data_IF_745657944604
#
_entry.id   IF_745657944604
#
_cell.length_a   1.000
_cell.length_b   1.000
_cell.length_c   1.000
_cell.angle_alpha   90.00
_cell.angle_beta   90.00
_cell.angle_gamma   90.00
#
_symmetry.space_group_name_H-M   'P 1'
#
loop_
_entity.id
_entity.type
_entity.pdbx_description
1 polymer ?
#
# COMPACT_ATOMS: atom_id res chain seq x y z
N UNK A 1 1.34 9.70 15.43
CA UNK A 1 0.41 9.08 14.80
C UNK A 1 0.46 7.47 15.38
N UNK A 2 -0.26 6.77 14.99
CA UNK A 2 -0.64 5.63 15.86
C UNK A 2 -0.16 4.40 14.66
N UNK A 3 0.52 3.83 15.14
CA UNK A 3 1.18 2.91 13.72
C UNK A 3 0.72 1.38 14.72
N UNK A 4 0.38 -0.03 13.52
CA UNK A 4 0.31 -0.64 13.96
C UNK A 4 0.65 -1.70 13.24
N UNK A 5 1.63 -3.07 14.22
CA UNK A 5 2.44 -4.01 13.27
C UNK A 5 1.36 -5.48 13.02
N UNK A 6 1.51 -6.04 11.77
CA UNK A 6 1.15 -7.37 11.62
C UNK A 6 2.07 -8.39 11.31
N UNK A 7 2.05 -9.46 12.30
CA UNK A 7 2.79 -10.46 12.34
C UNK A 7 3.37 -11.22 11.36
N UNK A 8 2.63 -11.11 10.34
CA UNK A 8 3.00 -11.59 9.07
C UNK A 8 3.57 -10.66 8.06
N UNK A 9 4.42 -9.42 8.80
CA UNK A 9 4.91 -8.83 7.61
C UNK A 9 5.70 -8.07 8.71
N UNK A 10 7.04 -8.61 9.59
CA UNK A 10 7.97 -7.98 10.56
C UNK A 10 8.79 -7.21 9.85
N UNK A 11 8.54 -6.51 9.10
CA UNK A 11 9.38 -5.41 8.04
C UNK A 11 8.83 -4.51 8.07
N UNK A 12 7.32 -4.22 8.28
CA UNK A 12 6.21 -3.60 7.77
C UNK A 12 5.85 -2.89 9.10
N UNK A 13 5.38 -1.45 8.97
CA UNK A 13 4.51 -1.00 10.16
C UNK A 13 3.28 -0.04 9.75
N UNK A 14 2.58 -0.70 9.49
CA UNK A 14 1.08 0.39 9.02
C UNK A 14 0.48 1.48 9.78
N UNK A 15 0.41 2.42 9.03
CA UNK A 15 -0.54 3.52 9.55
C UNK A 15 -2.25 3.06 9.72
N UNK A 16 -2.78 3.51 10.92
CA UNK A 16 -4.24 3.43 11.59
C UNK A 16 -4.88 2.79 9.64
N UNK A 17 -4.78 4.22 9.25
CA UNK A 17 -5.77 4.44 7.87
C UNK A 17 -5.54 2.83 6.79
N UNK A 18 -4.54 2.64 6.94
CA UNK A 18 -4.20 1.01 6.05
C UNK A 18 -4.92 0.13 6.66
N UNK A 19 -5.24 0.20 8.04
CA UNK A 19 -6.50 -1.55 8.62
C UNK A 19 -7.97 -0.63 8.36
N UNK A 20 -8.20 0.45 8.56
CA UNK A 20 -9.41 0.61 7.89
C UNK A 20 -10.08 0.33 6.31
N UNK A 21 -8.59 0.15 5.77
CA UNK A 21 -8.79 -0.08 4.35
C UNK A 21 -8.65 -1.44 4.16
N UNK A 22 -8.06 -2.42 4.98
CA UNK A 22 -7.86 -3.41 4.97
C UNK A 22 -9.26 -4.15 4.82
N UNK A 23 -10.02 -3.52 6.58
CA UNK A 23 -11.53 -3.79 6.69
C UNK A 23 -12.75 -3.26 5.41
N UNK A 24 -12.11 -2.39 4.62
CA UNK A 24 -12.84 -1.89 3.88
C UNK A 24 -13.61 -3.14 2.76
N UNK A 25 -14.69 -2.46 1.88
CA UNK A 25 -15.00 -3.75 0.38
C UNK A 25 -14.08 -3.60 -0.42
N UNK A 26 -12.36 -4.10 -0.72
CA UNK A 26 -11.81 -4.39 -1.62
C UNK A 26 -11.98 -5.42 -2.72
N UNK A 27 -11.83 -5.00 -3.44
CA UNK A 27 -12.60 -6.30 -4.18
C UNK A 27 -11.29 -7.18 -4.32
N UNK A 28 -12.06 -9.02 -4.52
CA UNK A 28 -10.33 -9.66 -4.53
C UNK A 28 -9.65 -9.78 -5.08
N UNK A 29 -9.64 -9.19 -6.59
CA UNK A 29 -8.53 -8.82 -6.80
C UNK A 29 -7.92 -7.85 -6.57
N UNK A 30 -8.15 -6.90 -6.11
CA UNK A 30 -7.54 -5.70 -5.53
C UNK A 30 -6.61 -6.27 -3.99
N UNK A 31 -7.70 -7.32 -3.25
CA UNK A 31 -6.85 -7.82 -1.82
C UNK A 31 -5.63 -8.62 -2.64
N UNK A 32 -5.79 -9.36 -3.19
CA UNK A 32 -4.67 -10.48 -4.22
C UNK A 32 -3.12 -9.67 -4.10
N UNK A 33 -3.69 -8.85 -5.00
CA UNK A 33 -2.12 -7.26 -5.44
C UNK A 33 -1.90 -6.92 -4.44
N UNK A 34 -3.13 -6.56 -3.67
CA UNK A 34 -2.41 -5.76 -2.64
C UNK A 34 -1.27 -6.64 -0.87
N UNK A 35 -1.66 -7.85 -1.31
CA UNK A 35 -1.26 -9.01 -0.14
C UNK A 35 0.14 -9.29 -0.78
N UNK A 36 0.58 -9.63 -2.34
CA UNK A 36 1.68 -10.66 -3.07
C UNK A 36 2.90 -8.94 -2.87
N UNK A 37 1.91 -7.18 -3.30
CA UNK A 37 2.95 -6.32 -2.95
C UNK A 37 3.39 -6.19 -1.71
N UNK A 38 2.91 -6.53 -0.81
CA UNK A 38 3.37 -6.36 0.78
C UNK A 38 3.98 -7.77 1.25
N UNK A 39 3.73 -8.42 0.70
CA UNK A 39 4.66 -10.03 0.44
C UNK A 39 5.82 -9.37 -0.12
N UNK A 40 6.27 -9.23 -0.90
CA UNK A 40 7.51 -8.59 -2.02
C UNK A 40 8.13 -7.77 -1.33
N UNK A 41 7.10 -6.72 -0.52
CA UNK A 41 8.03 -5.45 0.68
C UNK A 41 8.43 -5.99 1.82
N UNK A 42 7.92 -6.49 1.90
CA UNK A 42 8.50 -7.27 3.17
C UNK A 42 9.38 -8.17 3.20
N UNK A 43 9.78 -8.91 2.14
CA UNK A 43 11.06 -9.31 1.91
C UNK A 43 12.12 -9.00 1.05
N UNK A 44 12.08 -7.82 0.40
CA UNK A 44 12.52 -7.26 -0.46
C UNK A 44 12.87 -6.13 -0.35
N UNK A 45 12.13 -5.39 0.57
CA UNK A 45 12.22 -4.01 1.05
C UNK A 45 12.25 -2.71 -0.04
N UNK A 46 13.10 -1.94 -0.10
CA UNK A 46 12.30 -0.93 -1.11
C UNK A 46 12.96 -1.31 -2.83
N UNK A 47 13.52 -2.39 -2.73
CA UNK A 47 13.75 -2.75 -4.42
C UNK A 47 12.81 -3.02 -5.13
N UNK A 48 12.64 -2.43 -6.02
CA UNK A 48 11.84 -2.08 -6.88
C UNK A 48 12.17 -2.75 -8.41
N UNK A 49 12.95 -3.55 -8.46
CA UNK A 49 13.21 -4.50 -9.62
C UNK A 49 12.53 -6.00 -9.03
N UNK A 50 12.67 -6.69 -7.25
CA UNK A 50 12.29 -7.27 -6.81
C UNK A 50 10.82 -6.91 -6.41
N UNK A 51 10.68 -6.02 -5.77
CA UNK A 51 8.84 -5.62 -5.84
C UNK A 51 8.21 -5.44 -6.45
N UNK A 52 8.28 -5.13 -7.67
CA UNK A 52 7.48 -4.97 -8.77
C UNK A 52 7.55 -4.03 -9.41
N UNK A 53 6.88 -3.43 -10.68
CA UNK A 53 7.42 -1.95 -11.27
C UNK A 53 6.05 -1.37 -10.88
N UNK A 54 5.34 -1.45 -9.65
CA UNK A 54 4.38 -0.31 -9.46
C UNK A 54 4.64 0.31 -8.00
N UNK A 55 6.11 -0.07 -7.35
CA UNK A 55 7.15 0.39 -6.59
C UNK A 55 7.24 1.32 -7.69
N UNK A 56 7.23 3.02 -7.15
CA UNK A 56 8.22 3.84 -8.07
C UNK A 56 8.94 4.49 -6.47
N UNK A 57 10.40 4.72 -6.61
CA UNK A 57 11.00 5.31 -5.41
C UNK A 57 11.41 6.91 -6.09
N UNK A 58 11.02 7.63 -4.88
CA UNK A 58 10.49 9.20 -4.83
C UNK A 58 11.55 9.66 -4.73
N UNK A 59 12.59 9.33 -3.66
CA UNK A 59 13.38 9.90 -2.90
C UNK A 59 14.26 8.58 -2.40
N UNK A 60 15.28 9.26 -1.86
CA UNK A 60 16.63 8.36 -0.75
C UNK A 60 15.53 7.27 0.42
N UNK A 61 15.14 6.45 0.15
CA UNK A 61 14.10 5.77 1.49
C UNK A 61 12.47 6.07 1.49
N UNK A 62 11.86 6.42 0.39
CA UNK A 62 10.35 6.50 -0.01
C UNK A 62 9.97 6.09 -1.22
N UNK A 63 9.10 5.25 -1.39
CA UNK A 63 8.85 4.61 -1.96
C UNK A 63 6.91 4.71 -2.20
N UNK A 64 6.30 4.57 -3.33
CA UNK A 64 5.14 4.57 -3.62
C UNK A 64 4.72 3.07 -4.45
N UNK A 65 3.80 2.51 -3.89
CA UNK A 65 3.13 1.63 -4.08
C UNK A 65 1.84 2.01 -4.50
N UNK A 66 1.65 1.70 -5.91
CA UNK A 66 0.86 2.05 -7.16
C UNK A 66 -0.20 0.75 -7.39
N UNK A 67 -1.43 0.55 -6.68
CA UNK A 67 -2.61 -0.82 -6.91
C UNK A 67 -3.57 -0.20 -7.88
N UNK A 68 -3.25 -0.61 -9.14
CA UNK A 68 -4.97 0.09 -10.08
C UNK A 68 -5.66 -1.67 -10.23
N UNK A 69 -6.98 -1.05 -9.68
CA UNK A 69 -7.42 -2.54 -9.97
C UNK A 69 -9.24 -2.18 -10.35
N UNK A 70 -9.61 -2.60 -11.22
CA UNK A 70 -11.07 -2.25 -11.46
C UNK A 70 -11.26 -0.89 -11.61
N UNK A 71 -12.36 -0.25 -10.80
CA UNK A 71 -12.34 0.92 -10.45
C UNK A 71 -11.76 2.03 -9.39
N UNK A 72 -11.20 1.08 -8.67
CA UNK A 72 -10.15 1.76 -7.50
C UNK A 72 -8.66 2.36 -7.72
N UNK A 73 -8.08 3.21 -7.64
CA UNK A 73 -6.60 3.87 -7.77
C UNK A 73 -6.15 3.80 -5.72
N UNK A 74 -5.15 3.33 -5.47
CA UNK A 74 -4.91 2.93 -4.29
C UNK A 74 -3.27 3.60 -4.55
N UNK A 75 -3.09 4.51 -3.78
CA UNK A 75 -1.07 4.83 -3.19
C UNK A 75 -0.57 4.41 -2.02
N UNK A 76 0.16 3.46 -2.00
CA UNK A 76 0.72 3.22 -0.49
C UNK A 76 1.69 4.35 -0.11
N UNK A 77 2.22 4.98 0.54
CA UNK A 77 3.47 5.98 0.69
C UNK A 77 4.28 4.87 1.60
N UNK A 78 5.53 4.44 1.41
CA UNK A 78 6.19 3.86 2.07
C UNK A 78 7.71 4.40 2.36
N UNK A 79 8.09 4.46 3.92
CA UNK A 79 8.94 5.21 4.42
C UNK A 79 10.20 4.34 5.07
N UNK A 80 10.91 4.16 4.58
CA UNK A 80 12.37 3.32 5.05
C UNK A 80 12.94 4.23 6.21
N UNK A 81 12.68 3.57 7.48
CA UNK A 81 13.37 4.26 9.07
C UNK A 81 13.76 3.03 9.70
N UNK A 82 15.13 3.67 10.12
CA UNK A 82 15.96 2.29 10.57
C UNK A 82 15.72 1.27 10.15
N UNK A 83 15.48 -0.02 10.75
CA UNK A 83 15.25 -1.37 10.21
C UNK A 83 13.62 -2.09 9.55
N UNK A 84 12.66 -0.90 9.76
CA UNK A 84 11.36 -1.09 9.19
C UNK A 84 10.87 0.13 8.23
N UNK A 85 10.17 -1.02 7.52
CA UNK A 85 8.92 0.07 6.39
C UNK A 85 7.89 0.49 6.93
N UNK A 86 7.27 1.47 7.08
CA UNK A 86 6.40 2.52 7.69
C UNK A 86 5.75 2.67 6.15
N UNK A 87 4.44 1.77 6.09
CA UNK A 87 3.70 1.84 5.21
C UNK A 87 1.97 2.55 5.41
N UNK A 88 1.56 3.50 4.63
CA UNK A 88 0.71 4.33 4.49
C UNK A 88 -0.01 4.22 4.02
N UNK A 89 -1.70 4.75 3.30
CA UNK A 89 -2.56 5.25 2.50
C UNK A 89 -2.22 6.59 2.30
N UNK A 90 -1.47 6.46 0.97
CA UNK A 90 -1.09 8.10 0.96
C UNK A 90 -2.77 8.99 -0.36
N UNK A 91 -2.95 8.04 -1.19
CA UNK A 91 -4.38 8.54 -1.72
C UNK A 91 -5.16 6.65 -2.12
N UNK A 92 -6.60 6.92 -2.21
CA UNK A 92 -7.44 6.31 -2.32
C UNK A 92 -8.57 6.67 -2.81
N UNK A 93 -8.37 6.72 -4.25
CA UNK A 93 -9.51 7.15 -4.92
C UNK A 93 -10.74 5.77 -5.73
N UNK A 94 -11.95 6.14 -5.42
CA UNK A 94 -13.19 5.62 -6.45
C UNK A 94 -13.14 6.04 -7.29
N UNK A 95 -13.24 5.19 -9.48
CA UNK A 95 -13.64 6.19 -10.60
C UNK A 95 -15.12 5.40 -10.41
N UNK A 96 -16.15 6.24 -10.23
CA UNK A 96 -17.70 5.97 -10.47
C UNK A 96 -18.48 6.36 -9.41
N UNK A 97 -18.50 7.14 -8.72
CA UNK A 97 -19.40 7.96 -7.38
C UNK A 97 -19.67 9.50 -8.08
N UNK A 98 -18.62 9.92 -8.77
CA UNK A 98 -18.87 11.38 -9.06
C UNK A 98 -20.23 11.41 -10.23
N UNK A 99 -20.28 10.45 -10.42
CA UNK A 99 -21.98 10.35 -11.58
C UNK A 99 -23.08 10.65 -11.05
N UNK A 100 -23.53 10.99 -9.73
CA UNK A 100 -24.69 10.81 -9.63
C UNK A 100 -24.95 11.62 -7.68
N UNK A 101 -24.69 12.78 -8.45
CA UNK A 101 -25.04 14.24 -7.48
C UNK A 101 -26.08 15.29 -8.89
N UNK A 102 -27.15 14.54 -9.04
CA UNK A 102 -28.13 15.28 -10.29
C UNK A 102 -28.49 16.44 -9.45
#
# INVERSE_FOLDING_TARGET
>A
MNYVVITEYPNLVFGKDFVKLLSGALSKRTKLELLDSLYRLNRYRLDSMMTGSRLRENSEGVGILYIQQDTMELELMIEAKESSLFVRVHSCKQKGLEAIRG
#
